data_IF_094883284883
#
_entry.id   IF_094883284883
#
_cell.length_a   1.000
_cell.length_b   1.000
_cell.length_c   1.000
_cell.angle_alpha   90.00
_cell.angle_beta   90.00
_cell.angle_gamma   90.00
#
_symmetry.space_group_name_H-M   'P 1'
#
loop_
_entity.id
_entity.type
_entity.pdbx_description
1 polymer ?
#
# COMPACT_ATOMS: atom_id res chain seq x y z
N UNK A 1 -1.89 48.17 -17.05
CA UNK A 1 -0.91 47.74 -18.32
C UNK A 1 -1.87 46.94 -19.40
N UNK A 2 -1.96 47.48 -20.48
CA UNK A 2 -2.86 47.01 -21.32
C UNK A 2 -2.58 46.10 -22.29
N UNK A 3 -3.34 45.22 -22.04
CA UNK A 3 -2.68 43.50 -22.39
C UNK A 3 -3.14 43.58 -24.07
N UNK A 4 -2.09 43.24 -24.75
CA UNK A 4 -2.38 42.90 -26.39
C UNK A 4 -2.21 41.69 -26.97
N UNK A 5 -3.17 41.39 -27.95
CA UNK A 5 -3.52 40.27 -28.14
C UNK A 5 -2.37 39.88 -28.78
N UNK A 6 -1.51 38.73 -28.69
CA UNK A 6 -0.68 38.50 -29.62
C UNK A 6 -0.39 37.93 -31.03
N UNK A 7 -1.98 37.41 -31.46
CA UNK A 7 -2.23 37.49 -32.68
C UNK A 7 -2.30 38.41 -33.53
N UNK A 8 -2.84 39.59 -33.20
CA UNK A 8 -3.69 40.02 -34.02
C UNK A 8 -3.42 41.63 -33.79
N UNK A 9 -3.01 41.81 -32.38
CA UNK A 9 -2.19 43.07 -32.17
C UNK A 9 -3.37 43.89 -31.28
N UNK A 10 -4.48 43.62 -30.94
CA UNK A 10 -5.61 44.59 -30.63
C UNK A 10 -5.46 44.65 -29.00
N UNK A 11 -5.82 45.18 -28.27
CA UNK A 11 -5.82 45.96 -26.79
C UNK A 11 -7.15 45.23 -26.44
N UNK A 12 -6.46 44.75 -25.69
CA UNK A 12 -7.75 43.52 -24.37
C UNK A 12 -8.19 44.61 -23.13
N UNK A 13 -9.32 44.57 -22.70
CA UNK A 13 -9.30 44.79 -21.42
C UNK A 13 -9.80 43.53 -20.89
N UNK A 14 -8.59 43.74 -19.02
CA UNK A 14 -8.75 42.91 -18.13
C UNK A 14 -9.93 41.92 -17.79
N UNK A 15 -9.38 40.66 -17.68
CA UNK A 15 -8.66 39.16 -18.31
C UNK A 15 -9.44 38.53 -18.93
N UNK A 16 -9.99 39.23 -19.92
CA UNK A 16 -10.31 38.29 -21.19
C UNK A 16 -9.54 36.74 -21.15
N UNK A 17 -10.14 35.36 -21.27
CA UNK A 17 -9.36 34.02 -21.83
C UNK A 17 -9.00 34.33 -23.24
N UNK A 18 -10.32 34.77 -24.31
CA UNK A 18 -9.96 35.50 -25.86
C UNK A 18 -10.21 36.06 -26.07
N UNK A 19 -9.43 36.63 -27.07
CA UNK A 19 -9.71 38.05 -27.82
C UNK A 19 -10.94 38.23 -28.77
N UNK A 20 -11.74 38.85 -28.74
CA UNK A 20 -12.84 38.95 -29.42
C UNK A 20 -12.85 39.11 -30.47
N UNK A 21 -11.87 39.90 -31.28
CA UNK A 21 -11.69 39.88 -32.28
C UNK A 21 -10.93 38.92 -33.62
N UNK A 22 -10.45 37.97 -32.99
CA UNK A 22 -9.79 36.91 -33.52
C UNK A 22 -9.80 35.59 -32.80
N UNK A 23 -10.55 35.50 -31.98
CA UNK A 23 -10.90 34.53 -30.56
C UNK A 23 -9.59 33.81 -30.68
N UNK A 24 -8.58 34.44 -30.94
CA UNK A 24 -7.09 33.21 -30.31
C UNK A 24 -7.01 33.77 -28.25
N UNK A 25 -7.07 32.14 -27.95
CA UNK A 25 -6.87 31.85 -26.32
C UNK A 25 -5.22 32.61 -26.12
N UNK A 26 -5.71 33.42 -25.12
CA UNK A 26 -4.57 34.43 -24.62
C UNK A 26 -3.73 33.77 -23.76
N UNK A 27 -4.33 32.53 -23.17
CA UNK A 27 -3.61 31.50 -22.09
C UNK A 27 -2.53 30.66 -22.69
N UNK A 28 -1.02 31.10 -22.43
CA UNK A 28 -0.19 30.18 -23.38
C UNK A 28 -0.03 29.42 -21.77
N UNK A 29 0.51 28.14 -21.92
CA UNK A 29 1.24 27.69 -20.94
C UNK A 29 2.87 27.65 -21.45
N UNK A 30 3.75 28.06 -20.71
CA UNK A 30 4.63 28.66 -20.65
C UNK A 30 5.36 27.38 -20.47
N UNK A 31 5.57 25.87 -21.18
CA UNK A 31 7.10 24.96 -20.79
C UNK A 31 8.42 25.68 -20.64
N UNK A 32 8.57 25.98 -19.03
CA UNK A 32 10.25 26.66 -18.47
C UNK A 32 10.99 25.37 -19.04
N UNK A 33 11.92 25.85 -20.33
CA UNK A 33 12.86 25.23 -20.55
C UNK A 33 14.37 25.58 -19.43
N UNK A 34 14.65 24.94 -18.71
CA UNK A 34 15.31 25.05 -17.02
C UNK A 34 16.29 25.23 -17.52
N UNK A 35 17.04 26.31 -17.84
CA UNK A 35 18.23 27.22 -17.71
C UNK A 35 18.35 27.76 -16.56
N UNK A 36 19.13 27.20 -15.64
CA UNK A 36 20.10 27.89 -14.41
C UNK A 36 20.30 29.38 -14.15
N UNK A 37 19.88 29.87 -12.76
CA UNK A 37 20.45 30.79 -12.11
C UNK A 37 19.48 30.61 -10.96
N UNK A 38 20.25 31.04 -9.92
CA UNK A 38 19.56 31.40 -8.54
C UNK A 38 19.59 32.76 -8.36
N UNK A 39 18.90 33.73 -8.20
CA UNK A 39 18.63 35.27 -7.26
C UNK A 39 17.74 35.06 -7.01
N UNK A 40 17.21 35.55 -5.63
CA UNK A 40 16.13 36.53 -5.69
C UNK A 40 14.49 36.47 -5.46
N UNK A 41 13.82 36.27 -4.71
CA UNK A 41 12.71 36.68 -4.16
C UNK A 41 11.88 37.56 -4.70
N UNK A 42 10.55 36.94 -5.28
CA UNK A 42 9.45 37.69 -5.58
C UNK A 42 8.13 36.97 -5.47
N UNK A 43 7.27 36.97 -4.58
CA UNK A 43 5.92 36.21 -4.32
C UNK A 43 5.28 36.49 -5.75
N UNK A 44 5.04 35.48 -6.41
CA UNK A 44 3.98 34.83 -7.55
C UNK A 44 3.10 33.64 -7.18
N UNK A 45 2.15 34.48 -7.46
CA UNK A 45 0.74 32.72 -6.99
C UNK A 45 1.56 31.79 -7.72
N UNK A 46 1.06 30.52 -6.64
CA UNK A 46 1.42 29.13 -7.54
C UNK A 46 0.24 28.97 -8.36
N UNK A 47 1.23 28.45 -9.26
CA UNK A 47 0.96 27.40 -10.30
C UNK A 47 0.38 26.58 -9.44
N UNK A 48 -0.81 25.74 -9.75
CA UNK A 48 -1.41 24.66 -8.91
C UNK A 48 -0.45 23.40 -9.64
N UNK A 49 0.39 23.62 -9.21
CA UNK A 49 1.32 22.12 -9.01
C UNK A 49 0.26 20.98 -8.60
N UNK A 50 -0.12 20.06 -9.60
CA UNK A 50 -1.21 19.66 -9.34
C UNK A 50 -0.52 18.66 -7.89
N UNK A 51 -1.08 18.91 -7.09
CA UNK A 51 -0.72 18.55 -5.99
C UNK A 51 -0.55 17.19 -5.45
N UNK A 52 0.75 16.71 -5.56
CA UNK A 52 0.63 15.67 -5.95
C UNK A 52 1.16 14.81 -4.06
N UNK A 53 1.10 15.60 -3.29
CA UNK A 53 0.80 15.34 -2.27
C UNK A 53 -0.55 15.45 -1.67
N UNK A 54 -1.64 15.46 -2.01
CA UNK A 54 -3.05 15.10 -1.77
C UNK A 54 -3.08 13.84 -2.28
N UNK A 55 -3.31 12.79 -1.64
CA UNK A 55 -3.85 11.76 -1.88
C UNK A 55 -5.63 11.39 -1.84
N UNK A 56 -6.25 11.05 -2.29
CA UNK A 56 -7.48 11.09 -2.20
C UNK A 56 -7.79 9.34 -1.12
N UNK A 57 -7.83 9.80 -0.18
CA UNK A 57 -7.66 8.63 1.18
C UNK A 57 -9.48 7.63 0.72
N UNK A 58 -9.99 8.44 0.74
CA UNK A 58 -11.31 8.00 0.28
C UNK A 58 -11.40 7.38 -0.73
N UNK A 59 -10.72 7.19 -1.44
CA UNK A 59 -10.60 6.19 -3.23
C UNK A 59 -9.54 5.48 -2.88
N UNK A 60 -8.63 5.37 -2.21
CA UNK A 60 -7.24 4.71 -2.06
C UNK A 60 -7.84 4.06 -0.75
N UNK A 61 -8.85 3.85 -0.01
CA UNK A 61 -9.42 3.18 1.17
C UNK A 61 -10.83 2.03 0.45
N UNK A 62 -11.40 2.22 -0.55
CA UNK A 62 -11.99 1.89 -1.38
C UNK A 62 -11.25 0.68 -2.47
N UNK A 63 -10.15 1.18 -2.99
CA UNK A 63 -9.89 0.54 -3.98
C UNK A 63 -8.99 -0.75 -2.91
N UNK A 64 -8.63 0.21 -1.84
CA UNK A 64 -7.69 -1.13 -1.45
C UNK A 64 -8.77 -2.10 -0.47
N UNK A 65 -9.82 -1.86 -0.35
CA UNK A 65 -10.96 -2.52 0.21
C UNK A 65 -11.19 -3.48 -0.94
N UNK A 66 -11.75 -3.10 -2.22
CA UNK A 66 -11.66 -3.93 -3.50
C UNK A 66 -10.42 -5.41 -3.59
N UNK A 67 -9.27 -4.52 -3.39
CA UNK A 67 -8.21 -5.72 -3.69
C UNK A 67 -7.96 -6.63 -2.25
N UNK A 68 -8.09 -6.06 -1.61
CA UNK A 68 -8.06 -6.94 -0.19
C UNK A 68 -8.85 -7.70 -0.18
N UNK A 69 -10.16 -7.66 -0.48
CA UNK A 69 -10.85 -8.79 0.06
C UNK A 69 -10.46 -10.05 -0.83
N UNK A 70 -10.22 -10.24 -2.05
CA UNK A 70 -9.92 -11.50 -2.99
C UNK A 70 -8.37 -11.68 -2.33
N UNK A 71 -7.38 -10.97 -2.06
CA UNK A 71 -6.10 -10.71 -2.15
C UNK A 71 -5.62 -11.61 -0.68
N UNK A 72 -6.83 -11.49 0.59
CA UNK A 72 -6.76 -11.59 1.63
C UNK A 72 -7.46 -13.67 1.62
N UNK A 73 -8.49 -13.34 1.33
CA UNK A 73 -8.93 -14.73 0.56
C UNK A 73 -8.08 -15.97 0.38
N UNK A 74 -7.50 -15.21 -0.83
CA UNK A 74 -6.62 -16.16 -1.49
C UNK A 74 -5.48 -16.52 -1.25
N UNK A 75 -5.11 -15.67 -0.07
CA UNK A 75 -3.74 -15.91 0.48
C UNK A 75 -3.88 -16.53 1.69
N UNK A 76 -5.02 -17.34 2.59
CA UNK A 76 -5.63 -18.21 3.19
C UNK A 76 -5.67 -19.24 2.53
N UNK A 77 -6.28 -19.71 1.18
CA UNK A 77 -6.76 -20.71 0.61
C UNK A 77 -5.30 -21.01 -0.21
N UNK A 78 -4.30 -20.15 -0.39
CA UNK A 78 -3.43 -20.77 -1.81
C UNK A 78 -2.23 -20.46 -0.78
N UNK A 79 -1.21 -21.81 -1.04
CA UNK A 79 0.26 -21.35 -0.45
C UNK A 79 1.35 -20.48 -0.78
N UNK A 80 0.50 -19.77 -2.05
CA UNK A 80 1.41 -18.71 -2.85
C UNK A 80 1.05 -16.95 -2.22
N UNK A 81 0.97 -17.18 -0.98
CA UNK A 81 0.02 -15.91 -0.10
C UNK A 81 1.63 -14.70 -0.60
N UNK A 82 2.85 -14.67 -0.79
CA UNK A 82 3.94 -13.66 -0.97
C UNK A 82 3.25 -12.88 -2.62
N UNK A 83 3.65 -13.79 -3.30
CA UNK A 83 3.02 -13.51 -4.71
C UNK A 83 1.83 -12.82 -5.31
N UNK A 84 0.81 -13.49 -4.13
CA UNK A 84 -1.01 -12.43 -4.37
C UNK A 84 -0.71 -11.03 -3.75
N UNK A 85 0.17 -11.40 -2.06
CA UNK A 85 0.01 -9.87 -1.71
C UNK A 85 1.12 -8.64 -2.08
N UNK A 86 1.91 -9.38 -3.31
CA UNK A 86 2.60 -8.17 -4.22
C UNK A 86 1.95 -8.09 -5.16
N UNK A 87 1.42 -9.05 -5.99
CA UNK A 87 0.18 -8.31 -6.97
C UNK A 87 -1.04 -8.12 -6.48
N UNK A 88 -1.52 -7.85 -5.10
CA UNK A 88 -2.66 -6.84 -4.44
C UNK A 88 -1.74 -5.56 -4.88
N UNK A 89 -0.67 -5.47 -4.12
CA UNK A 89 -0.22 -4.11 -4.43
C UNK A 89 0.04 -3.41 -5.24
N UNK A 90 0.82 -3.76 -6.35
CA UNK A 90 0.15 -3.21 -7.58
C UNK A 90 -0.60 -3.33 -8.32
N UNK A 91 -1.68 -3.63 -8.17
CA UNK A 91 -3.40 -3.66 -8.81
C UNK A 91 -3.98 -2.71 -7.68
N UNK A 92 -3.63 -3.02 -6.68
CA UNK A 92 -4.18 -1.35 -5.78
C UNK A 92 -3.99 0.07 -5.79
N UNK A 93 -2.56 -0.15 -6.27
CA UNK A 93 -2.15 1.32 -7.09
C UNK A 93 -2.52 1.17 -8.52
N UNK A 94 -2.91 0.07 -9.56
CA UNK A 94 -3.32 0.48 -11.22
C UNK A 94 -4.56 0.68 -10.73
N UNK A 95 -5.60 -0.14 -10.12
CA UNK A 95 -6.63 0.62 -10.01
C UNK A 95 -7.23 2.03 -9.30
N UNK A 96 -6.00 2.51 -8.41
CA UNK A 96 -5.98 4.36 -7.90
C UNK A 96 -6.01 4.65 -9.20
N UNK A 97 -4.79 4.39 -9.90
CA UNK A 97 -4.62 5.67 -10.99
C UNK A 97 -5.41 5.23 -12.00
N UNK A 98 -6.07 3.96 -12.17
CA UNK A 98 -7.04 4.59 -13.16
C UNK A 98 -8.38 5.52 -13.09
N UNK A 99 -8.87 5.18 -11.47
CA UNK A 99 -9.71 6.03 -10.58
C UNK A 99 -9.56 7.66 -10.79
N UNK A 100 -8.20 8.11 -10.39
CA UNK A 100 -8.03 9.40 -10.16
C UNK A 100 -7.77 9.86 -11.36
N UNK A 101 -7.05 9.51 -12.61
CA UNK A 101 -6.01 9.66 -13.67
C UNK A 101 -5.24 10.45 -13.39
N UNK A 102 -4.65 10.13 -12.31
CA UNK A 102 -3.32 10.82 -11.54
C UNK A 102 -2.24 10.11 -11.55
N UNK A 103 -1.07 10.86 -11.77
CA UNK A 103 0.48 10.13 -11.56
C UNK A 103 0.46 9.98 -10.13
N UNK A 104 1.20 8.50 -9.80
CA UNK A 104 1.04 8.40 -8.30
C UNK A 104 2.29 8.30 -8.24
N UNK A 105 3.31 8.87 -7.47
CA UNK A 105 4.71 8.71 -6.98
C UNK A 105 4.86 7.85 -6.16
N UNK A 106 6.16 7.24 -6.47
CA UNK A 106 6.47 6.10 -5.27
C UNK A 106 6.74 6.02 -3.98
N UNK A 107 6.64 7.10 -3.26
CA UNK A 107 6.07 6.78 -2.32
C UNK A 107 4.65 6.95 -1.59
N UNK A 108 3.75 7.50 -2.83
CA UNK A 108 1.88 7.20 -2.75
C UNK A 108 1.95 5.76 -2.76
N UNK A 109 2.68 5.02 -3.41
CA UNK A 109 2.84 3.78 -4.27
C UNK A 109 2.59 2.61 -2.81
N UNK A 110 3.85 2.91 -2.12
CA UNK A 110 4.09 2.69 -0.83
C UNK A 110 3.00 2.49 0.32
N UNK A 111 2.40 3.93 0.19
CA UNK A 111 1.45 3.56 1.18
C UNK A 111 0.30 3.14 1.28
N UNK A 112 -0.04 3.34 -0.71
CA UNK A 112 -1.47 2.76 -1.09
C UNK A 112 -1.33 1.40 -0.98
N UNK A 113 -0.55 0.48 -1.34
CA UNK A 113 0.05 -1.08 -1.00
C UNK A 113 0.10 -1.01 0.38
N UNK A 114 0.49 -0.23 1.57
CA UNK A 114 0.94 -0.93 2.70
C UNK A 114 -0.63 -0.81 3.00
N UNK A 115 -1.62 0.09 2.93
CA UNK A 115 -2.89 0.53 3.18
C UNK A 115 -3.32 -0.93 2.53
N UNK A 116 -3.43 -1.23 1.64
CA UNK A 116 -3.98 -2.62 1.14
C UNK A 116 -3.39 -3.90 1.76
N UNK A 117 -2.07 -3.98 2.11
CA UNK A 117 -1.79 -5.31 2.88
C UNK A 117 -2.31 -5.24 3.96
N UNK A 118 -2.50 -4.13 4.77
CA UNK A 118 -2.95 -4.30 6.05
C UNK A 118 -4.30 -4.44 6.17
N UNK A 119 -5.29 -3.67 5.16
CA UNK A 119 -6.75 -4.36 4.98
C UNK A 119 -6.99 -5.79 4.59
N UNK A 120 -5.67 -6.00 3.94
CA UNK A 120 -5.73 -7.98 3.52
C UNK A 120 -5.42 -8.45 4.19
N UNK A 121 -4.54 -8.16 5.22
CA UNK A 121 -4.19 -9.01 6.55
C UNK A 121 -5.35 -9.24 7.84
N UNK A 122 -5.72 -8.25 7.97
CA UNK A 122 -6.81 -7.93 8.88
C UNK A 122 -8.30 -9.10 8.16
N UNK A 123 -8.36 -9.26 6.97
CA UNK A 123 -9.17 -10.06 6.05
C UNK A 123 -8.96 -11.49 6.33
N UNK A 124 -7.46 -11.75 6.22
CA UNK A 124 -7.06 -13.29 6.10
C UNK A 124 -6.94 -13.20 7.53
N UNK A 125 -6.41 -13.03 8.65
CA UNK A 125 -6.84 -13.19 10.06
C UNK A 125 -8.09 -13.89 9.99
N UNK A 126 -9.31 -12.86 10.02
CA UNK A 126 -10.33 -13.69 10.16
C UNK A 126 -11.42 -14.45 9.82
N UNK A 127 -10.32 -14.66 8.39
CA UNK A 127 -10.69 -16.24 7.15
C UNK A 127 -10.11 -17.19 7.97
N UNK A 128 -9.03 -16.87 8.85
CA UNK A 128 -7.84 -18.25 9.48
C UNK A 128 -8.73 -18.45 10.14
N UNK A 129 -9.39 -17.44 11.09
CA UNK A 129 -9.87 -17.53 12.63
C UNK A 129 -11.25 -18.58 12.37
N UNK A 130 -12.23 -18.21 11.09
CA UNK A 130 -13.54 -18.71 10.78
C UNK A 130 -12.86 -19.81 10.06
N UNK A 131 -11.95 -20.34 9.57
CA UNK A 131 -11.65 -21.79 9.18
C UNK A 131 -11.22 -22.62 10.41
N UNK A 132 -10.48 -22.21 11.50
CA UNK A 132 -10.04 -22.87 12.56
C UNK A 132 -11.63 -22.87 13.51
N UNK A 133 -12.17 -21.92 13.28
CA UNK A 133 -13.81 -22.60 13.93
C UNK A 133 -14.30 -23.62 13.46
N UNK A 134 -14.27 -23.85 12.00
CA UNK A 134 -15.77 -24.77 11.41
C UNK A 134 -14.60 -25.98 11.53
N UNK A 135 -13.31 -26.06 11.31
CA UNK A 135 -12.74 -27.58 11.53
C UNK A 135 -12.57 -27.78 13.02
N UNK A 136 -12.78 -26.82 14.02
CA UNK A 136 -13.00 -27.31 15.10
C UNK A 136 -14.15 -27.94 15.38
N UNK A 137 -14.96 -27.49 15.21
CA UNK A 137 -17.00 -27.47 15.74
C UNK A 137 -17.48 -28.49 14.79
N UNK A 138 -17.04 -28.14 13.36
CA UNK A 138 -18.09 -28.75 11.69
C UNK A 138 -16.83 -30.41 11.93
N UNK A 139 -15.73 -30.47 11.60
CA UNK A 139 -15.00 -31.45 11.18
C UNK A 139 -14.53 -31.98 12.63
N UNK A 140 -14.71 -31.61 13.93
CA UNK A 140 -14.10 -31.87 15.06
C UNK A 140 -13.13 -32.33 15.02
N UNK A 141 -12.02 -31.63 14.44
CA UNK A 141 -10.99 -31.82 14.22
C UNK A 141 -9.83 -31.28 15.51
N UNK A 142 -10.76 -30.63 16.76
CA UNK A 142 -10.46 -29.70 17.43
C UNK A 142 -9.10 -30.83 18.36
N UNK A 143 -9.11 -31.96 18.30
CA UNK A 143 -7.67 -32.70 19.05
C UNK A 143 -6.56 -32.21 17.98
N UNK A 144 -6.42 -32.36 16.93
CA UNK A 144 -5.62 -32.35 15.66
C UNK A 144 -5.09 -30.85 16.10
N UNK A 145 -5.65 -30.07 16.32
CA UNK A 145 -5.12 -28.64 15.58
C UNK A 145 -4.56 -28.41 17.01
N UNK A 146 -4.78 -28.75 18.37
CA UNK A 146 -4.21 -28.49 19.69
C UNK A 146 -3.27 -29.41 19.80
N UNK A 147 -2.79 -30.53 18.79
CA UNK A 147 -1.72 -31.29 18.64
C UNK A 147 -0.40 -30.26 17.91
N UNK A 148 -1.20 -30.00 16.80
CA UNK A 148 -0.27 -29.52 16.17
C UNK A 148 0.62 -28.16 16.58
N UNK A 149 -0.31 -27.43 17.58
CA UNK A 149 -0.04 -26.17 18.11
C UNK A 149 1.14 -26.70 19.71
N UNK A 150 0.80 -28.07 20.25
CA UNK A 150 1.69 -28.58 20.71
C UNK A 150 3.17 -28.75 20.57
N UNK A 151 2.97 -29.80 19.24
CA UNK A 151 3.90 -29.96 18.72
C UNK A 151 5.14 -29.02 18.05
N UNK A 152 4.12 -27.54 17.97
CA UNK A 152 5.09 -26.39 17.33
C UNK A 152 6.06 -25.61 18.32
N UNK A 153 4.97 -25.63 19.58
CA UNK A 153 5.87 -25.17 21.12
C UNK A 153 6.65 -25.77 21.32
N UNK A 154 6.60 -26.93 21.63
CA UNK A 154 7.75 -28.20 21.98
C UNK A 154 8.88 -28.18 21.09
N UNK A 155 8.76 -28.02 20.05
CA UNK A 155 9.54 -28.14 18.81
C UNK A 155 10.62 -26.73 19.45
N UNK A 156 9.70 -25.53 19.25
CA UNK A 156 10.57 -24.18 19.77
C UNK A 156 11.34 -23.98 20.97
N UNK A 157 10.49 -25.17 22.54
CA UNK A 157 10.58 -24.85 23.66
C UNK A 157 12.37 -25.76 23.68
N UNK A 158 12.32 -27.23 22.73
CA UNK A 158 13.40 -27.48 22.59
C UNK A 158 14.58 -27.17 22.10
N UNK A 159 14.63 -26.25 20.83
CA UNK A 159 15.47 -25.57 20.44
C UNK A 159 16.26 -24.51 21.25
N UNK A 160 15.27 -23.52 22.13
CA UNK A 160 15.56 -22.96 23.33
C UNK A 160 16.47 -23.68 23.92
N UNK A 161 15.84 -24.44 24.81
CA UNK A 161 17.12 -25.26 25.88
C UNK A 161 18.02 -25.56 24.99
N UNK A 162 18.20 -26.64 24.12
CA UNK A 162 19.10 -26.80 23.21
C UNK A 162 20.49 -25.78 23.14
N UNK A 163 19.91 -24.65 22.64
CA UNK A 163 20.77 -23.25 22.55
C UNK A 163 20.88 -22.65 23.39
N UNK A 164 20.37 -22.75 24.42
CA UNK A 164 20.71 -22.17 25.46
C UNK A 164 20.71 -22.78 27.20
N UNK A 165 20.98 -23.97 27.70
CA UNK A 165 20.59 -24.67 28.70
C UNK A 165 20.69 -23.58 30.13
N UNK A 166 21.43 -23.04 30.22
CA UNK A 166 21.84 -22.42 31.19
C UNK A 166 20.42 -21.09 31.21
N UNK A 167 20.00 -20.31 30.92
CA UNK A 167 18.86 -19.40 30.48
C UNK A 167 17.63 -20.56 30.80
N UNK A 168 17.50 -21.77 30.29
CA UNK A 168 16.03 -22.32 30.02
C UNK A 168 16.30 -22.73 31.80
N UNK A 169 17.20 -22.52 32.63
CA UNK A 169 16.66 -23.51 33.64
C UNK A 169 16.67 -22.21 35.12
N UNK A 170 16.90 -21.21 34.05
CA UNK A 170 16.86 -19.84 34.94
C UNK A 170 15.34 -19.55 35.14
N UNK A 171 14.38 -19.78 33.84
CA UNK A 171 13.40 -19.27 33.54
C UNK A 171 12.28 -20.42 33.35
N UNK A 172 11.85 -21.21 34.36
CA UNK A 172 11.14 -21.84 34.30
C UNK A 172 10.08 -21.54 34.11
N UNK A 173 8.87 -20.68 34.74
CA UNK A 173 8.19 -20.02 34.06
C UNK A 173 7.96 -19.77 32.84
N UNK A 174 8.66 -19.38 32.13
CA UNK A 174 8.63 -18.70 30.57
C UNK A 174 8.19 -20.33 29.94
N UNK A 175 9.27 -21.12 30.19
CA UNK A 175 8.70 -22.80 29.35
C UNK A 175 7.33 -23.22 29.97
N UNK A 176 6.99 -22.61 30.94
CA UNK A 176 5.38 -23.41 31.32
C UNK A 176 4.57 -22.32 30.78
N UNK A 177 4.71 -21.12 30.56
CA UNK A 177 3.63 -20.21 29.68
C UNK A 177 3.73 -20.67 28.70
N UNK A 178 4.55 -21.10 27.48
CA UNK A 178 4.41 -21.98 26.47
C UNK A 178 3.31 -23.10 26.35
N UNK A 179 3.81 -23.36 26.83
CA UNK A 179 3.06 -24.75 26.96
C UNK A 179 1.93 -25.18 27.73
N UNK A 180 1.38 -23.80 27.98
CA UNK A 180 -0.21 -23.41 28.80
C UNK A 180 -0.98 -22.99 27.48
N UNK A 181 -2.51 -22.89 27.74
CA UNK A 181 -3.47 -23.14 26.96
C UNK A 181 -3.54 -21.51 26.56
N UNK A 182 -2.89 -20.45 27.51
CA UNK A 182 -2.97 -19.23 27.19
C UNK A 182 -1.62 -18.90 26.52
N UNK A 183 -0.28 -19.39 26.42
CA UNK A 183 0.45 -19.86 25.86
C UNK A 183 0.33 -19.51 23.87
N UNK A 184 -0.63 -21.02 23.76
CA UNK A 184 -0.88 -21.48 22.56
C UNK A 184 -1.84 -20.27 22.00
N UNK A 185 -2.35 -18.91 22.86
CA UNK A 185 -3.55 -18.57 22.68
C UNK A 185 -2.19 -17.18 21.90
N UNK A 186 -1.11 -17.24 22.78
CA UNK A 186 0.15 -15.85 22.30
C UNK A 186 0.47 -16.53 21.32
N UNK A 187 0.67 -17.79 20.61
CA UNK A 187 1.03 -18.27 19.89
C UNK A 187 0.55 -17.86 18.69
N UNK A 188 -0.61 -18.48 18.35
CA UNK A 188 -1.85 -17.56 17.37
C UNK A 188 -1.41 -16.21 16.98
N UNK A 189 -1.67 -15.92 18.17
CA UNK A 189 -1.61 -14.28 17.79
C UNK A 189 -0.49 -13.60 17.66
N UNK A 190 0.89 -14.18 18.05
CA UNK A 190 2.18 -13.99 17.27
C UNK A 190 2.67 -14.29 16.12
N UNK A 191 1.60 -15.42 15.18
CA UNK A 191 1.72 -15.43 13.80
C UNK A 191 0.98 -15.00 12.88
N UNK A 192 -0.49 -14.74 14.07
CA UNK A 192 -1.28 -13.66 13.06
C UNK A 192 -0.78 -12.06 12.59
N UNK A 193 0.01 -11.75 13.73
CA UNK A 193 1.05 -10.78 13.51
C UNK A 193 1.77 -10.63 12.42
N UNK A 194 2.88 -11.55 12.82
CA UNK A 194 3.84 -11.74 11.68
C UNK A 194 3.82 -11.72 10.25
N UNK A 195 2.55 -12.40 10.36
CA UNK A 195 1.80 -12.56 8.83
C UNK A 195 1.04 -11.11 7.99
N UNK A 196 0.62 -10.25 9.58
CA UNK A 196 0.39 -8.91 9.08
C UNK A 196 1.08 -8.05 8.29
N UNK A 197 2.64 -8.30 9.46
CA UNK A 197 3.33 -7.16 9.52
C UNK A 197 4.14 -8.14 7.41
N UNK A 198 4.39 -8.78 7.20
CA UNK A 198 4.92 -9.61 6.03
C UNK A 198 4.22 -9.08 4.94
N UNK A 199 2.67 -9.34 5.15
CA UNK A 199 1.59 -8.88 4.19
C UNK A 199 1.82 -7.28 4.12
N UNK A 200 1.50 -6.40 5.16
CA UNK A 200 1.91 -5.13 5.14
C UNK A 200 3.55 -4.49 3.82
N UNK A 201 4.42 -5.21 4.49
CA UNK A 201 5.58 -4.95 4.09
C UNK A 201 5.45 -5.18 2.49
N UNK A 202 5.42 -7.00 1.68
CA UNK A 202 5.11 -6.98 0.67
C UNK A 202 3.77 -6.18 0.05
N UNK A 203 2.99 -5.74 0.53
CA UNK A 203 2.05 -5.26 -0.18
C UNK A 203 2.28 -3.50 -0.78
N UNK A 204 3.64 -3.28 0.23
CA UNK A 204 4.00 -1.87 0.37
C UNK A 204 4.87 -1.63 -0.86
N UNK A 205 5.86 -3.02 -1.15
CA UNK A 205 7.05 -2.77 -1.30
C UNK A 205 5.90 -3.24 -3.57
N UNK A 206 5.04 -4.02 -3.54
CA UNK A 206 4.07 -4.45 -4.50
C UNK A 206 3.64 -2.74 -5.24
N UNK A 207 3.41 -1.81 -4.15
CA UNK A 207 2.95 -0.91 -4.35
C UNK A 207 3.86 0.38 -4.85
N UNK A 208 4.99 0.56 -4.43
CA UNK A 208 6.13 1.31 -4.95
C UNK A 208 6.34 0.73 -6.34
N UNK A 209 6.81 -0.84 -6.68
CA UNK A 209 7.17 -0.85 -7.98
C UNK A 209 5.88 -0.58 -8.91
N UNK A 210 4.81 -1.17 -8.50
CA UNK A 210 3.40 -0.60 -9.35
C UNK A 210 3.83 0.69 -9.70
N UNK A 211 4.02 1.67 -8.69
CA UNK A 211 3.64 3.17 -8.97
C UNK A 211 4.73 3.72 -10.16
N UNK A 212 6.18 2.55 -9.56
CA UNK A 212 7.55 3.28 -11.02
C UNK A 212 7.10 2.50 -12.18
N UNK A 213 6.87 1.37 -12.69
CA UNK A 213 6.06 0.57 -14.07
C UNK A 213 5.47 1.61 -14.36
N UNK A 214 4.31 1.95 -13.89
CA UNK A 214 3.18 2.60 -14.83
C UNK A 214 3.98 4.11 -14.61
N UNK A 215 4.74 4.58 -14.46
CA UNK A 215 5.15 6.15 -14.30
C UNK A 215 6.16 5.88 -15.52
N UNK A 216 7.17 4.85 -15.61
CA UNK A 216 7.75 4.64 -16.94
C UNK A 216 7.11 4.45 -18.06
N UNK A 217 6.11 3.37 -18.06
CA UNK A 217 5.25 3.87 -19.50
C UNK A 217 4.76 4.52 -19.90
N UNK A 218 4.60 5.63 -18.96
CA UNK A 218 3.91 7.06 -19.69
C UNK A 218 4.68 7.62 -19.93
N UNK A 219 5.80 7.92 -19.91
CA UNK A 219 7.12 8.63 -20.13
C UNK A 219 7.72 8.03 -21.64
N UNK A 220 7.35 7.00 -21.54
CA UNK A 220 7.66 6.25 -23.24
C UNK A 220 6.92 6.67 -24.30
N UNK A 221 5.16 6.86 -23.88
CA UNK A 221 4.28 7.37 -24.81
C UNK A 221 4.30 8.36 -25.28
N UNK A 222 5.01 9.62 -24.24
CA UNK A 222 4.71 11.06 -25.22
C UNK A 222 6.46 11.10 -26.41
N UNK A 223 7.41 10.31 -26.37
CA UNK A 223 8.52 9.84 -26.90
C UNK A 223 8.28 9.73 -28.35
N UNK A 224 7.01 8.74 -28.63
CA UNK A 224 6.83 8.03 -29.73
C UNK A 224 5.62 8.88 -30.31
#
# INVERSE_FOLDING_TARGET
METICHRCGATLHSPDIYCPVCGSPQLRVLADDEAANPANGGAGEGHPAFDSRLISWRTAVKVALLVALPVGALSSLLNFGVLWVIAGGIAAVALYRRKTLRLVNQRAGWRIGGLAGILAAFIATVFDGLTMLFERYVQHNGGVIDQRLQTLVQQATDHMVQSNPEAAAQIPWFIHFWLSPDGHAAVVLMMAIFSAVSMALFSAVGGAVGARFFAAKTSAAHNS
#
